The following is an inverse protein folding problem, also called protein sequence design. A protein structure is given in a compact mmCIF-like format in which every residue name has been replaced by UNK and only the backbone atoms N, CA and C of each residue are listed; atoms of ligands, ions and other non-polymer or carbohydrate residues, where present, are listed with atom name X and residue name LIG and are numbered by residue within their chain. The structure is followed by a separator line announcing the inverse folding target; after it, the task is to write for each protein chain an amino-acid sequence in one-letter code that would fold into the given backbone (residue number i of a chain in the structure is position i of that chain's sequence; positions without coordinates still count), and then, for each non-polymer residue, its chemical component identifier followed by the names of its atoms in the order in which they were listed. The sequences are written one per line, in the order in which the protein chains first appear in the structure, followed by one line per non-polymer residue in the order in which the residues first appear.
data_IF_897838940013
#
_entry.id   IF_897838940013
#
_cell.length_a   1.000
_cell.length_b   1.000
_cell.length_c   1.000
_cell.angle_alpha   90.00
_cell.angle_beta   90.00
_cell.angle_gamma   90.00
#
_symmetry.space_group_name_H-M   'P 1'
#
loop_
_entity.id
_entity.type
_entity.pdbx_description
1 polymer ?
#
# COMPACT_ATOMS: atom_id res chain seq x y z
N UNK A 1 -0.38 -0.43 1.37
CA UNK A 1 -0.70 -1.42 1.75
C UNK A 1 -2.27 -2.03 1.96
N UNK A 2 -2.69 -3.50 1.56
CA UNK A 2 -4.19 -3.64 1.36
C UNK A 2 -4.40 -4.06 3.01
N UNK A 3 -5.70 -3.42 3.71
CA UNK A 3 -5.87 -3.62 4.96
C UNK A 3 -5.72 -5.67 5.25
N UNK A 4 -6.26 -6.23 4.64
CA UNK A 4 -6.47 -7.50 4.87
C UNK A 4 -4.24 -8.07 5.51
N UNK A 5 -3.99 -7.80 4.45
CA UNK A 5 -2.50 -8.14 5.03
C UNK A 5 -1.98 -7.06 5.94
N UNK A 6 -2.08 -5.92 6.25
CA UNK A 6 -1.52 -5.38 7.53
C UNK A 6 -1.92 -6.09 8.88
N UNK A 7 -3.68 -6.63 8.74
CA UNK A 7 -4.53 -7.85 9.86
C UNK A 7 -3.28 -8.78 10.05
N UNK A 8 -3.24 -9.61 8.82
CA UNK A 8 -2.01 -11.29 8.87
C UNK A 8 -1.04 -10.57 9.31
N UNK A 9 -0.30 -9.68 9.11
CA UNK A 9 0.84 -9.14 9.37
C UNK A 9 0.83 -9.17 11.25
N UNK A 10 -0.06 -8.49 11.60
CA UNK A 10 0.12 -8.00 12.92
C UNK A 10 -0.78 -9.33 13.85
N UNK A 11 -1.33 -10.46 13.04
CA UNK A 11 -1.51 -11.54 14.07
C UNK A 11 -0.18 -12.30 14.36
N UNK A 12 0.68 -12.09 12.51
CA UNK A 12 1.51 -13.24 12.90
C UNK A 12 2.85 -12.40 13.46
N UNK A 13 3.08 -11.19 13.84
CA UNK A 13 3.70 -10.47 15.17
C UNK A 13 3.22 -11.05 16.59
N UNK A 14 1.65 -11.25 16.92
CA UNK A 14 1.54 -11.38 17.94
C UNK A 14 1.87 -12.79 18.66
N UNK A 15 1.63 -13.73 17.47
CA UNK A 15 1.59 -15.21 17.38
C UNK A 15 3.75 -15.12 18.10
N UNK A 16 4.36 -14.24 17.58
CA UNK A 16 5.98 -14.51 17.52
C UNK A 16 6.49 -13.68 18.79
N UNK A 17 5.74 -12.82 19.43
CA UNK A 17 6.16 -11.64 20.14
C UNK A 17 5.51 -11.76 21.47
N UNK A 18 4.38 -12.08 21.46
CA UNK A 18 3.55 -12.21 22.89
C UNK A 18 3.65 -13.72 23.49
N UNK A 19 3.84 -14.11 24.75
CA UNK A 19 3.21 -14.55 25.62
C UNK A 19 2.20 -15.28 25.57
N UNK A 20 1.61 -15.56 24.58
CA UNK A 20 0.09 -16.14 24.27
C UNK A 20 -0.17 -18.00 25.33
N UNK A 21 -0.80 -18.11 25.91
CA UNK A 21 -1.47 -19.20 26.18
C UNK A 21 -1.97 -20.33 24.69
N UNK A 22 -1.76 -21.61 24.98
CA UNK A 22 -2.58 -22.40 23.68
C UNK A 22 -3.61 -22.07 22.93
N UNK A 23 -4.97 -21.91 24.64
CA UNK A 23 -6.16 -21.01 23.51
C UNK A 23 -6.11 -20.45 23.02
N UNK A 24 -5.19 -19.63 23.12
CA UNK A 24 -4.73 -17.68 22.81
C UNK A 24 -4.14 -17.94 20.99
N UNK A 25 -3.28 -18.73 20.92
CA UNK A 25 -2.63 -19.43 20.02
C UNK A 25 -3.65 -19.76 18.80
N UNK A 26 -4.10 -20.91 19.45
CA UNK A 26 -5.31 -21.68 18.42
C UNK A 26 -6.24 -20.63 17.95
N UNK A 27 -6.91 -20.26 18.84
CA UNK A 27 -7.81 -19.15 18.02
C UNK A 27 -7.10 -17.86 17.24
N UNK A 28 -5.96 -17.42 17.32
CA UNK A 28 -4.99 -16.61 16.78
C UNK A 28 -4.66 -17.45 14.72
N UNK A 29 -4.42 -18.74 15.45
CA UNK A 29 -4.05 -19.38 14.03
C UNK A 29 -4.88 -19.29 13.32
N UNK A 30 -6.24 -19.92 13.62
CA UNK A 30 -7.60 -20.27 12.82
C UNK A 30 -8.31 -18.64 12.56
N UNK A 31 -7.79 -17.61 13.43
CA UNK A 31 -8.25 -15.91 12.57
C UNK A 31 -7.15 -16.15 11.42
N UNK A 32 -6.05 -16.14 11.18
CA UNK A 32 -5.00 -16.03 10.70
C UNK A 32 -5.31 -17.09 9.46
N UNK A 33 -5.50 -18.39 9.40
CA UNK A 33 -5.99 -18.57 8.32
C UNK A 33 -7.86 -19.11 7.82
N UNK A 34 -8.38 -18.13 8.31
CA UNK A 34 -9.81 -17.48 7.93
C UNK A 34 -9.68 -16.04 7.29
N UNK A 35 -8.10 -15.32 7.32
CA UNK A 35 -8.18 -14.21 6.66
C UNK A 35 -7.62 -14.38 5.36
N UNK A 36 -6.65 -15.92 5.32
CA UNK A 36 -6.03 -15.79 4.23
C UNK A 36 -6.77 -16.36 3.19
N UNK A 37 -7.55 -17.36 3.89
CA UNK A 37 -8.87 -18.00 3.01
C UNK A 37 -10.01 -16.52 2.18
N UNK A 38 -10.45 -15.79 3.39
CA UNK A 38 -10.81 -14.61 2.28
C UNK A 38 -9.74 -13.32 1.74
N UNK A 39 -8.65 -13.75 1.50
CA UNK A 39 -8.21 -13.04 0.61
C UNK A 39 -7.86 -14.09 -0.94
N UNK A 40 -7.88 -14.90 -0.75
CA UNK A 40 -8.15 -15.92 -1.77
C UNK A 40 -9.43 -15.56 -2.65
N UNK A 41 -10.63 -15.95 -1.91
CA UNK A 41 -11.72 -16.02 -2.41
C UNK A 41 -11.95 -14.19 -3.03
N UNK A 42 -11.20 -13.44 -2.52
CA UNK A 42 -11.28 -12.13 -2.90
C UNK A 42 -11.27 -11.93 -4.06
N UNK A 43 -9.92 -12.26 -4.37
CA UNK A 43 -8.97 -12.18 -5.34
C UNK A 43 -9.34 -12.81 -6.54
N UNK A 44 -10.33 -13.40 -6.67
CA UNK A 44 -11.35 -14.37 -7.84
C UNK A 44 -12.89 -13.68 -7.88
N UNK A 45 -13.07 -12.89 -6.79
CA UNK A 45 -14.60 -11.79 -6.71
C UNK A 45 -14.38 -11.03 -7.72
N UNK A 46 -15.09 -10.89 -8.66
CA UNK A 46 -15.25 -10.16 -9.71
C UNK A 46 -15.64 -8.81 -9.14
N UNK A 47 -15.22 -7.47 -9.83
CA UNK A 47 -14.97 -6.21 -9.05
C UNK A 47 -16.37 -5.88 -10.12
N UNK A 48 -16.90 -4.82 -9.47
CA UNK A 48 -18.35 -3.99 -9.82
C UNK A 48 -17.94 -3.82 -11.67
N UNK A 49 -16.92 -3.20 -11.95
CA UNK A 49 -16.53 -3.09 -12.72
C UNK A 49 -16.16 -4.02 -14.46
N UNK A 50 -16.34 -5.57 -13.13
CA UNK A 50 -16.33 -6.70 -14.71
C UNK A 50 -15.59 -7.26 -13.77
N UNK A 51 -13.45 -6.78 -14.06
CA UNK A 51 -12.78 -7.90 -13.97
C UNK A 51 -12.36 -8.17 -12.62
N UNK A 52 -11.60 -9.72 -12.22
CA UNK A 52 -11.66 -9.50 -10.74
C UNK A 52 -10.19 -9.27 -10.07
N UNK A 53 -9.59 -8.99 -9.19
CA UNK A 53 -8.28 -8.11 -8.37
C UNK A 53 -7.30 -9.20 -9.79
N UNK A 54 -7.28 -10.56 -9.52
CA UNK A 54 -6.47 -11.41 -10.38
C UNK A 54 -6.25 -11.25 -11.37
N UNK A 55 -6.96 -10.88 -12.43
CA UNK A 55 -6.83 -10.61 -13.94
C UNK A 55 -6.76 -9.11 -14.09
N UNK A 56 -7.08 -8.22 -13.37
CA UNK A 56 -6.43 -6.40 -12.91
C UNK A 56 -5.11 -6.74 -13.25
N UNK A 57 -4.47 -7.60 -11.70
CA UNK A 57 -2.90 -7.82 -11.73
C UNK A 57 -2.35 -7.90 -13.12
N UNK A 58 -2.99 -8.84 -13.53
CA UNK A 58 -2.51 -8.71 -15.30
C UNK A 58 -2.13 -7.78 -16.60
N UNK A 59 -3.51 -6.96 -16.22
CA UNK A 59 -3.41 -5.82 -17.42
C UNK A 59 -2.14 -4.80 -17.13
N UNK A 60 -1.52 -4.50 -18.38
CA UNK A 60 -0.29 -3.72 -18.44
C UNK A 60 -0.32 -2.28 -18.24
N UNK A 61 -1.19 -1.86 -17.63
CA UNK A 61 -2.03 -0.75 -16.94
C UNK A 61 -2.02 -0.66 -15.37
N UNK A 62 -2.18 -1.37 -15.00
CA UNK A 62 -2.53 -1.68 -13.76
C UNK A 62 -1.53 -1.72 -12.75
N UNK A 63 -2.03 -0.28 -11.85
CA UNK A 63 -1.05 0.53 -10.60
C UNK A 63 -0.85 -0.13 -9.53
N UNK A 64 -1.24 -1.08 -8.32
CA UNK A 64 -0.97 -1.16 -7.53
C UNK A 64 -1.03 -0.36 -6.71
N UNK A 65 -2.40 0.19 -5.76
CA UNK A 65 -2.21 0.97 -4.67
C UNK A 65 -1.25 1.63 -3.72
N UNK A 66 -0.50 0.04 -3.13
CA UNK A 66 0.88 0.33 -2.70
C UNK A 66 2.02 1.11 -3.45
N UNK A 67 1.79 1.02 -4.81
CA UNK A 67 2.91 1.31 -5.43
C UNK A 67 2.57 2.85 -5.72
N UNK A 68 1.51 3.37 -5.84
CA UNK A 68 0.64 4.57 -6.08
C UNK A 68 1.31 5.71 -4.61
N UNK A 69 0.43 4.42 -3.43
CA UNK A 69 0.71 5.62 -2.31
C UNK A 69 2.31 5.71 -2.02
N UNK A 70 3.55 4.58 -2.49
CA UNK A 70 4.66 5.02 -2.08
C UNK A 70 4.99 6.12 -3.54
N UNK A 71 4.92 6.54 -4.38
CA UNK A 71 5.18 7.06 -5.55
C UNK A 71 4.56 9.06 -4.91
N UNK A 72 3.11 8.57 -4.08
CA UNK A 72 2.92 9.82 -3.79
C UNK A 72 3.51 9.96 -2.23
N UNK A 73 3.99 9.53 -1.82
CA UNK A 73 4.89 9.70 -0.22
C UNK A 73 6.00 10.23 -0.64
N UNK A 74 6.33 9.84 -1.80
CA UNK A 74 8.08 9.97 -1.94
C UNK A 74 8.00 11.83 -2.64
N UNK A 75 7.21 12.18 -3.07
CA UNK A 75 6.71 13.63 -3.51
C UNK A 75 6.47 14.48 -2.52
N UNK A 76 7.57 14.84 -1.74
CA UNK A 76 6.96 15.77 -0.22
C UNK A 76 6.93 17.37 -1.59
N UNK A 77 5.55 17.73 -1.10
CA UNK A 77 5.77 19.70 -1.77
C UNK A 77 6.56 20.50 -1.19
N UNK A 78 7.93 20.57 -1.98
CA UNK A 78 8.76 21.57 -1.31
C UNK A 78 10.04 21.37 -2.13
N UNK A 79 10.06 20.94 -2.67
CA UNK A 79 11.08 21.30 -4.13
C UNK A 79 10.75 22.02 -4.61
N UNK A 80 11.33 23.65 -4.68
CA UNK A 80 10.89 24.52 -5.56
C UNK A 80 12.47 24.55 -6.55
N UNK A 81 12.50 23.81 -7.77
CA UNK A 81 12.88 24.27 -8.99
C UNK A 81 13.71 25.41 -9.14
N UNK A 82 14.46 26.35 -8.35
CA UNK A 82 15.51 27.19 -8.59
C UNK A 82 16.27 26.65 -9.33
N UNK A 83 15.52 26.35 -10.64
CA UNK A 83 16.20 26.96 -12.23
C UNK A 83 16.69 28.45 -12.51
N UNK A 84 17.51 29.00 -12.10
CA UNK A 84 18.84 29.94 -12.80
C UNK A 84 17.84 30.94 -13.55
N UNK A 85 18.14 31.71 -12.73
CA UNK A 85 17.78 33.29 -13.77
C UNK A 85 18.85 34.61 -13.09
N UNK A 86 20.05 33.89 -13.90
CA UNK A 86 21.12 34.74 -13.96
C UNK A 86 20.47 36.05 -14.88
N UNK A 87 19.77 36.98 -14.64
CA UNK A 87 19.72 37.91 -15.69
C UNK A 87 19.94 39.18 -14.82
N UNK A 88 20.35 39.24 -15.27
CA UNK A 88 21.38 40.92 -15.17
C UNK A 88 20.52 42.19 -15.29
N UNK A 89 19.90 43.27 -14.20
CA UNK A 89 19.33 43.92 -14.19
C UNK A 89 19.55 45.07 -14.93
N UNK A 90 18.46 45.38 -15.89
CA UNK A 90 18.38 46.64 -16.93
C UNK A 90 18.98 47.97 -15.67
N UNK A 91 19.50 48.76 -15.62
CA UNK A 91 20.38 50.06 -14.97
C UNK A 91 18.75 51.12 -16.18
N UNK A 92 18.48 51.66 -14.53
CA UNK A 92 17.40 52.78 -15.28
C UNK A 92 18.11 54.30 -15.18
N UNK A 93 18.61 55.25 -15.28
CA UNK A 93 19.15 55.81 -15.40
C UNK A 93 17.86 57.27 -15.33
N UNK A 94 17.69 58.10 -14.64
CA UNK A 94 16.96 58.84 -14.26
C UNK A 94 16.61 59.94 -14.80
#
# INVERSE_FOLDING_TARGET
MSLLQAVKDGITEMLEQLDLTEDERDALAGDLDAISALADKLADTPTPAGPTPRELGTTSGFIPLTQLTNTLSAKTPGQRDVQNTDRKSPDYQE
#
